data_IF_131101369783
#
_entry.id   IF_131101369783
#
_cell.length_a   1.000
_cell.length_b   1.000
_cell.length_c   1.000
_cell.angle_alpha   90.00
_cell.angle_beta   90.00
_cell.angle_gamma   90.00
#
_symmetry.space_group_name_H-M   'P 1'
#
loop_
_entity.id
_entity.type
_entity.pdbx_description
1 polymer ?
#
# COMPACT_ATOMS: atom_id res chain seq x y z
N UNK A 1 5.26 -18.13 -13.84
CA UNK A 1 4.57 -18.53 -12.62
C UNK A 1 6.29 -17.97 -11.59
N UNK A 2 5.83 -16.99 -10.32
CA UNK A 2 7.10 -16.72 -9.47
C UNK A 2 6.46 -17.51 -8.82
N UNK A 3 7.64 -18.07 -7.55
CA UNK A 3 7.28 -19.08 -6.31
C UNK A 3 7.97 -17.65 -5.58
N UNK A 4 7.47 -17.52 -4.26
CA UNK A 4 7.91 -16.95 -2.96
C UNK A 4 8.20 -18.51 -1.81
N UNK A 5 8.79 -18.39 -1.06
CA UNK A 5 8.77 -19.20 0.20
C UNK A 5 9.13 -18.63 1.28
N UNK A 6 8.05 -19.27 1.68
CA UNK A 6 7.83 -18.47 3.39
C UNK A 6 7.63 -19.43 4.95
N UNK A 7 8.53 -18.85 5.32
CA UNK A 7 9.22 -19.59 6.78
C UNK A 7 8.02 -18.86 7.72
N UNK A 8 7.30 -20.41 8.41
CA UNK A 8 5.90 -20.52 9.27
C UNK A 8 6.60 -21.60 10.11
N UNK A 9 5.88 -21.29 11.63
CA UNK A 9 5.93 -22.53 12.47
C UNK A 9 5.45 -24.05 11.64
N UNK A 10 6.12 -24.96 12.61
CA UNK A 10 6.11 -26.24 12.69
C UNK A 10 4.76 -26.63 12.17
N UNK A 11 4.00 -25.98 12.73
CA UNK A 11 2.48 -26.36 13.53
C UNK A 11 1.49 -25.91 11.79
N UNK A 12 2.18 -24.77 11.49
CA UNK A 12 1.65 -24.00 10.21
C UNK A 12 2.27 -25.22 9.10
N UNK A 13 3.12 -24.85 8.89
CA UNK A 13 3.60 -25.85 7.87
C UNK A 13 3.50 -27.30 7.68
N UNK A 14 3.00 -28.33 8.50
CA UNK A 14 2.47 -29.39 8.41
C UNK A 14 1.29 -29.53 8.14
N UNK A 15 0.46 -28.53 8.64
CA UNK A 15 -0.89 -28.28 8.48
C UNK A 15 -1.24 -27.67 6.79
N UNK A 16 -0.20 -26.50 6.33
CA UNK A 16 -0.25 -27.01 5.05
C UNK A 16 0.33 -27.64 4.08
N UNK A 17 0.91 -28.96 4.39
CA UNK A 17 1.12 -30.08 3.68
C UNK A 17 0.19 -31.12 3.50
N UNK A 18 -0.91 -31.41 5.10
CA UNK A 18 -1.69 -31.82 4.70
C UNK A 18 -2.95 -31.31 4.13
N UNK A 19 -3.06 -30.24 3.14
CA UNK A 19 -3.74 -29.44 2.40
C UNK A 19 -4.26 -30.65 1.19
N UNK A 20 -5.46 -30.60 0.76
CA UNK A 20 -6.04 -30.74 -1.08
C UNK A 20 -5.09 -29.65 -1.40
N UNK A 21 -5.26 -30.23 -2.65
CA UNK A 21 -4.77 -29.08 -3.98
C UNK A 21 -5.70 -27.75 -4.22
N UNK A 22 -6.91 -28.64 -4.20
CA UNK A 22 -7.42 -26.77 -4.41
C UNK A 22 -7.21 -26.09 -3.65
N UNK A 23 -7.23 -26.41 -1.91
CA UNK A 23 -6.99 -25.30 -0.64
C UNK A 23 -6.19 -24.73 -0.61
N UNK A 24 -5.12 -25.84 -1.64
CA UNK A 24 -3.52 -24.75 -1.82
C UNK A 24 -3.61 -24.01 -2.57
N UNK A 25 -4.40 -24.11 -3.50
CA UNK A 25 -4.50 -23.22 -4.46
C UNK A 25 -5.12 -21.94 -4.33
N UNK A 26 -6.32 -22.15 -3.72
CA UNK A 26 -6.92 -20.85 -2.65
C UNK A 26 -6.31 -20.13 -2.06
N UNK A 27 -5.21 -20.77 -0.65
CA UNK A 27 -4.64 -19.83 -0.11
C UNK A 27 -3.64 -19.56 -0.75
N UNK A 28 -2.92 -20.04 -1.50
CA UNK A 28 -2.34 -19.63 -2.58
C UNK A 28 -2.91 -18.02 -3.25
N UNK A 29 -3.74 -18.16 -3.48
CA UNK A 29 -4.71 -16.83 -4.13
C UNK A 29 -4.79 -15.55 -3.45
N UNK A 30 -5.39 -15.83 -2.04
CA UNK A 30 -4.97 -15.56 -0.93
C UNK A 30 -3.91 -14.49 -0.18
N UNK A 31 -2.90 -15.27 -0.43
CA UNK A 31 -1.67 -14.92 -0.07
C UNK A 31 -1.26 -13.75 -1.43
N UNK A 32 -1.43 -14.02 -2.33
CA UNK A 32 -1.64 -13.25 -3.45
C UNK A 32 -1.83 -12.00 -3.36
N UNK A 33 -3.40 -11.93 -2.88
CA UNK A 33 -3.64 -10.62 -3.00
C UNK A 33 -4.00 -9.77 -1.77
N UNK A 34 -3.07 -10.64 -0.11
CA UNK A 34 -2.59 -9.53 1.09
C UNK A 34 -1.20 -9.20 0.20
N UNK A 35 -0.56 -9.70 -0.39
CA UNK A 35 0.67 -9.23 -0.80
C UNK A 35 0.65 -7.65 -1.50
N UNK A 36 -0.44 -8.03 -2.58
CA UNK A 36 -0.73 -7.08 -3.32
C UNK A 36 -1.37 -5.85 -2.73
N UNK A 37 -1.97 -6.45 -1.66
CA UNK A 37 -3.30 -5.41 -0.84
C UNK A 37 -1.86 -4.20 0.06
N UNK A 38 -0.81 -5.56 0.69
CA UNK A 38 -0.12 -4.43 1.52
C UNK A 38 1.25 -3.70 0.78
N UNK A 39 1.56 -3.79 -0.96
CA UNK A 39 2.24 -3.04 -2.10
C UNK A 39 1.48 -1.84 -1.84
N UNK A 40 -0.08 -2.19 -2.31
CA UNK A 40 -0.86 -0.69 -2.77
C UNK A 40 -0.93 0.05 -1.42
N UNK A 41 -0.83 -0.43 -0.48
CA UNK A 41 -1.18 0.50 1.08
C UNK A 41 0.24 0.97 1.36
N UNK A 42 0.83 0.60 1.14
CA UNK A 42 2.66 0.99 1.41
C UNK A 42 2.91 2.13 -0.10
N UNK A 43 2.63 2.08 -1.20
CA UNK A 43 2.64 2.91 -2.27
C UNK A 43 1.59 4.02 -2.00
N UNK A 44 0.24 3.83 -1.39
CA UNK A 44 -0.81 5.01 -1.28
C UNK A 44 0.05 5.66 0.11
N UNK A 45 0.38 5.04 1.03
CA UNK A 45 1.44 5.82 2.19
C UNK A 45 2.38 7.05 1.82
N UNK A 46 3.19 5.65 1.04
CA UNK A 46 4.37 6.84 0.69
C UNK A 46 3.92 8.16 -0.21
N UNK A 47 2.53 7.95 -0.89
CA UNK A 47 2.38 9.37 -1.72
C UNK A 47 1.68 9.99 -0.83
N UNK A 48 0.96 9.64 0.38
CA UNK A 48 0.12 10.02 1.33
C UNK A 48 1.42 11.77 1.56
N UNK A 49 2.16 10.67 1.89
CA UNK A 49 3.77 11.31 2.79
C UNK A 49 4.40 12.63 1.51
N UNK A 50 4.91 12.18 0.69
CA UNK A 50 4.51 13.27 -0.34
C UNK A 50 3.77 14.27 -0.44
N UNK A 51 2.75 14.40 -0.55
CA UNK A 51 1.40 15.30 -0.89
C UNK A 51 1.95 16.39 0.61
N UNK A 52 1.73 15.79 1.62
CA UNK A 52 1.73 16.03 2.92
C UNK A 52 3.78 17.42 2.81
N UNK A 53 4.30 16.67 2.78
CA UNK A 53 6.00 16.85 2.36
C UNK A 53 5.68 18.05 1.53
N UNK A 54 4.92 18.28 0.32
CA UNK A 54 4.76 18.63 -0.46
C UNK A 54 4.17 20.08 -0.21
N UNK A 55 2.45 19.90 0.77
CA UNK A 55 2.00 21.05 1.11
C UNK A 55 2.58 21.88 2.35
N UNK A 56 3.04 21.31 3.47
CA UNK A 56 3.86 21.64 4.31
C UNK A 56 5.35 22.96 3.93
N UNK A 57 5.66 22.10 2.42
CA UNK A 57 6.69 23.46 2.23
C UNK A 57 6.21 24.60 1.09
N UNK A 58 4.92 24.30 0.71
CA UNK A 58 4.26 25.36 0.08
C UNK A 58 3.68 26.38 1.07
N UNK A 59 3.34 25.94 2.67
CA UNK A 59 2.92 26.73 3.83
C UNK A 59 4.34 27.49 4.18
N UNK A 60 5.46 26.74 4.21
CA UNK A 60 6.56 27.18 4.63
C UNK A 60 7.10 28.49 3.51
N UNK A 61 6.61 27.82 2.63
CA UNK A 61 7.20 28.90 1.81
C UNK A 61 6.17 30.32 1.25
N UNK A 62 5.44 30.38 1.83
CA UNK A 62 4.15 31.63 2.00
C UNK A 62 2.78 31.41 1.63
N UNK A 63 3.28 30.18 1.02
CA UNK A 63 1.64 29.52 0.45
C UNK A 63 0.82 29.36 1.05
N UNK A 64 -0.44 29.98 1.66
CA UNK A 64 -1.19 30.10 2.54
C UNK A 64 -2.60 29.65 2.16
N UNK A 65 -3.58 28.95 2.54
CA UNK A 65 -4.87 28.66 1.98
C UNK A 65 -5.25 29.81 1.23
N UNK A 66 -5.19 30.58 2.49
CA UNK A 66 -6.27 32.13 1.85
C UNK A 66 -5.01 32.95 0.16
N UNK A 67 -4.15 32.16 0.18
CA UNK A 67 -3.43 33.07 -1.16
C UNK A 67 -3.39 32.09 -1.95
N UNK A 68 -3.36 30.68 -1.29
CA UNK A 68 -3.71 29.45 -2.76
C UNK A 68 -5.04 29.59 -3.23
N UNK A 69 -6.34 30.30 -2.40
CA UNK A 69 -7.66 30.64 -3.17
C UNK A 69 -7.76 31.98 -3.87
N UNK A 70 -6.96 32.92 -3.27
CA UNK A 70 -6.65 34.04 -4.18
C UNK A 70 -6.41 33.48 -5.72
N UNK A 71 -4.92 32.93 -5.75
CA UNK A 71 -4.84 32.75 -7.14
C UNK A 71 -5.28 31.43 -7.72
N UNK A 72 -6.06 31.02 -7.57
CA UNK A 72 -7.50 30.10 -7.90
C UNK A 72 -8.22 31.34 -8.79
N UNK A 73 -9.07 31.88 -7.95
CA UNK A 73 -10.15 32.70 -8.00
C UNK A 73 -9.42 33.92 -9.60
N UNK A 74 -8.02 33.97 -9.13
CA UNK A 74 -7.47 34.98 -10.65
C UNK A 74 -7.42 34.38 -11.51
N UNK A 75 -7.54 33.10 -11.71
CA UNK A 75 -7.03 32.50 -13.20
C UNK A 75 -8.54 31.30 -13.74
N UNK A 76 -9.75 31.98 -12.87
CA UNK A 76 -10.97 31.71 -13.78
C UNK A 76 -11.16 32.83 -14.90
#
# INVERSE_FOLDING_TARGET
MQRIILEVDDTVGKAYQGFSKETKQQFNNTVSLMVKKALNDATFADYSKLLDDVGNEAIKNGLTPEILEALLADND
#
